data_IF_807110057482
#
_entry.id   IF_807110057482
#
_cell.length_a   1.000
_cell.length_b   1.000
_cell.length_c   1.000
_cell.angle_alpha   90.00
_cell.angle_beta   90.00
_cell.angle_gamma   90.00
#
_symmetry.space_group_name_H-M   'P 1'
#
loop_
_entity.id
_entity.type
_entity.pdbx_description
1 polymer ?
#
# COMPACT_ATOMS: atom_id res chain seq x y z
N UNK A 1 -65.66 22.40 -10.42
CA UNK A 1 -64.40 22.71 -11.03
C UNK A 1 -63.33 22.55 -10.08
N UNK A 2 -62.49 21.63 -10.70
CA UNK A 2 -61.40 20.96 -10.20
C UNK A 2 -59.78 22.07 -10.32
N UNK A 3 -59.05 22.55 -10.05
CA UNK A 3 -57.72 21.96 -10.56
C UNK A 3 -56.97 20.71 -9.34
N UNK A 4 -56.27 19.44 -9.63
CA UNK A 4 -55.31 18.77 -10.33
C UNK A 4 -54.22 19.46 -9.42
N UNK A 5 -53.91 18.03 -8.64
CA UNK A 5 -52.44 18.17 -8.12
C UNK A 5 -51.35 17.81 -8.93
N UNK A 6 -50.30 19.07 -9.23
CA UNK A 6 -49.29 18.53 -9.89
C UNK A 6 -48.63 17.43 -9.25
N UNK A 7 -48.26 16.47 -9.86
CA UNK A 7 -47.37 14.80 -9.95
C UNK A 7 -45.91 15.99 -10.17
N UNK A 8 -45.14 15.75 -9.20
CA UNK A 8 -43.49 15.82 -9.39
C UNK A 8 -43.38 14.73 -10.09
N UNK A 9 -43.01 14.65 -10.92
CA UNK A 9 -41.99 13.50 -11.76
C UNK A 9 -40.48 13.09 -11.43
N UNK A 10 -40.89 12.14 -11.39
CA UNK A 10 -39.13 11.51 -11.12
C UNK A 10 -38.41 12.29 -12.08
N UNK A 11 -37.22 12.89 -12.27
CA UNK A 11 -36.46 13.04 -12.70
C UNK A 11 -35.57 14.40 -12.42
N UNK A 12 -35.14 14.71 -11.40
CA UNK A 12 -34.16 15.98 -11.08
C UNK A 12 -33.01 15.52 -11.09
N UNK A 13 -32.34 14.98 -12.04
CA UNK A 13 -30.75 15.14 -12.46
C UNK A 13 -30.06 16.23 -11.65
N UNK A 14 -29.59 16.38 -10.92
CA UNK A 14 -29.09 17.52 -10.74
C UNK A 14 -27.79 18.16 -11.88
N UNK A 15 -28.32 19.16 -12.18
CA UNK A 15 -27.49 19.52 -13.23
C UNK A 15 -25.76 19.28 -13.51
N UNK A 16 -25.32 18.68 -13.98
CA UNK A 16 -23.76 18.55 -14.94
C UNK A 16 -22.44 19.17 -13.39
N UNK A 17 -22.16 17.81 -13.35
CA UNK A 17 -20.81 18.27 -13.21
C UNK A 17 -19.68 18.73 -13.72
N UNK A 18 -18.85 19.95 -14.07
CA UNK A 18 -18.73 20.54 -14.94
C UNK A 18 -17.19 19.95 -15.35
N UNK A 19 -16.88 20.18 -16.60
CA UNK A 19 -15.35 19.58 -16.92
C UNK A 19 -14.16 19.89 -16.09
N UNK A 20 -14.40 21.00 -15.16
CA UNK A 20 -13.52 21.19 -13.84
C UNK A 20 -13.65 20.10 -12.89
N UNK A 21 -14.68 19.99 -12.62
CA UNK A 21 -15.26 19.20 -11.31
C UNK A 21 -15.26 17.36 -11.68
N UNK A 22 -15.17 17.34 -12.79
CA UNK A 22 -14.78 15.90 -14.21
C UNK A 22 -13.26 16.21 -13.38
N UNK A 23 -12.35 16.78 -13.96
CA UNK A 23 -11.08 18.04 -14.24
C UNK A 23 -10.31 17.64 -12.48
N UNK A 24 -11.01 18.06 -11.85
CA UNK A 24 -10.79 17.83 -10.31
C UNK A 24 -10.81 16.80 -9.86
N UNK A 25 -11.69 15.62 -9.74
CA UNK A 25 -11.97 13.98 -9.96
C UNK A 25 -10.64 13.48 -10.08
N UNK A 26 -10.56 13.67 -11.64
CA UNK A 26 -9.10 13.28 -12.40
C UNK A 26 -7.89 13.56 -12.01
N UNK A 27 -8.12 14.65 -11.45
CA UNK A 27 -6.65 15.37 -10.33
C UNK A 27 -6.34 15.25 -9.54
N UNK A 28 -7.48 14.45 -8.30
CA UNK A 28 -7.21 13.88 -7.24
C UNK A 28 -5.96 12.70 -7.37
N UNK A 29 -4.80 13.14 -7.23
CA UNK A 29 -3.76 12.07 -7.80
C UNK A 29 -4.00 10.94 -6.09
N UNK A 30 -4.62 9.92 -6.08
CA UNK A 30 -4.73 9.23 -5.15
C UNK A 30 -3.77 9.14 -4.23
N UNK A 31 -3.78 10.16 -2.97
CA UNK A 31 -3.17 10.08 -1.87
C UNK A 31 -1.96 8.84 -1.34
N UNK A 32 -2.72 7.69 -1.72
CA UNK A 32 -2.37 6.47 -1.33
C UNK A 32 -1.68 5.70 -2.32
N UNK A 33 -1.65 5.92 -3.46
CA UNK A 33 -1.04 5.27 -4.38
C UNK A 33 0.73 5.13 -4.37
N UNK A 34 1.10 3.82 -4.77
CA UNK A 34 2.06 3.30 -4.36
C UNK A 34 3.43 4.14 -4.97
N UNK A 35 4.16 4.29 -3.90
CA UNK A 35 5.41 4.64 -4.48
C UNK A 35 6.42 4.12 -5.56
N UNK A 36 7.02 4.49 -6.50
CA UNK A 36 7.79 4.34 -7.38
C UNK A 36 9.38 2.98 -6.69
N UNK A 37 9.72 3.65 -5.34
CA UNK A 37 10.40 3.42 -4.90
C UNK A 37 10.85 3.39 -3.09
N UNK A 38 11.60 3.24 -2.32
CA UNK A 38 12.11 3.98 -1.18
C UNK A 38 12.74 4.81 -1.13
N UNK A 39 12.78 6.00 0.26
CA UNK A 39 14.11 6.43 0.10
C UNK A 39 15.26 6.07 0.50
N UNK A 40 16.31 6.89 0.32
CA UNK A 40 17.77 6.80 0.89
C UNK A 40 17.60 5.51 2.14
N UNK A 41 18.24 4.73 2.12
CA UNK A 41 18.88 3.86 3.45
C UNK A 41 17.67 3.12 3.82
N UNK A 42 16.52 2.82 3.54
CA UNK A 42 15.35 1.75 4.05
C UNK A 42 15.37 0.44 3.49
N UNK A 43 15.99 0.17 2.89
CA UNK A 43 16.65 -1.19 1.94
C UNK A 43 17.78 -1.58 3.01
N UNK A 44 18.97 -0.63 3.56
CA UNK A 44 19.84 -0.71 4.42
C UNK A 44 19.22 -1.32 5.21
N UNK A 45 18.88 -0.79 6.23
CA UNK A 45 17.87 -0.93 7.29
C UNK A 45 17.35 -2.00 7.59
N UNK A 46 16.73 -2.32 6.22
CA UNK A 46 15.94 -3.87 6.53
C UNK A 46 16.99 -4.68 6.31
N UNK A 47 17.66 -4.46 5.58
CA UNK A 47 19.06 -5.95 5.30
C UNK A 47 19.40 -5.68 6.85
N UNK A 48 20.23 -4.95 7.12
CA UNK A 48 20.74 -4.99 8.87
C UNK A 48 20.06 -5.57 9.89
N UNK A 49 18.37 -5.32 9.67
CA UNK A 49 17.58 -5.94 10.68
C UNK A 49 17.40 -7.15 10.62
N UNK A 50 17.38 -7.47 9.42
CA UNK A 50 17.22 -9.49 9.09
C UNK A 50 18.54 -10.29 9.19
N UNK A 51 19.27 -9.52 9.89
CA UNK A 51 20.28 -10.54 10.23
C UNK A 51 20.31 -11.31 11.77
N UNK A 52 20.59 -12.58 11.67
CA UNK A 52 20.28 -13.17 12.46
C UNK A 52 21.73 -13.38 13.71
N UNK A 53 21.85 -14.46 14.50
CA UNK A 53 22.88 -14.18 15.43
C UNK A 53 24.10 -14.30 14.76
N UNK A 54 24.12 -15.37 13.43
CA UNK A 54 25.26 -15.76 13.13
C UNK A 54 25.90 -14.56 11.81
N UNK A 55 25.12 -12.76 12.15
CA UNK A 55 25.27 -11.78 11.17
C UNK A 55 24.74 -12.38 9.61
N UNK A 56 23.91 -13.22 9.45
CA UNK A 56 23.48 -13.26 7.50
C UNK A 56 22.40 -13.47 7.74
N UNK A 57 22.00 -13.15 6.34
CA UNK A 57 20.78 -12.51 6.27
C UNK A 57 19.88 -14.09 5.26
N UNK A 58 18.53 -14.42 5.43
CA UNK A 58 18.23 -16.02 5.13
C UNK A 58 16.72 -15.36 4.79
N UNK A 59 16.59 -15.66 3.30
CA UNK A 59 14.85 -16.05 3.05
C UNK A 59 14.02 -16.30 3.94
N UNK A 60 12.73 -15.89 4.09
CA UNK A 60 11.96 -16.25 5.10
C UNK A 60 11.54 -17.80 4.88
N UNK A 61 11.11 -17.78 3.21
CA UNK A 61 10.79 -19.02 2.85
C UNK A 61 11.60 -20.36 2.34
N UNK A 62 12.91 -20.10 2.38
CA UNK A 62 13.61 -21.20 1.71
C UNK A 62 14.89 -21.25 2.98
N UNK A 63 14.97 -20.35 3.54
CA UNK A 63 15.91 -20.45 5.00
C UNK A 63 17.12 -20.35 4.60
N UNK A 64 17.33 -20.01 3.04
CA UNK A 64 18.83 -19.43 2.41
C UNK A 64 19.43 -18.46 2.48
N UNK A 65 20.72 -18.47 3.17
CA UNK A 65 21.56 -17.60 2.95
C UNK A 65 21.55 -16.42 2.11
N UNK A 66 21.40 -15.18 2.03
CA UNK A 66 21.05 -14.53 1.18
C UNK A 66 22.85 -13.64 0.99
N UNK A 67 22.89 -13.11 -0.52
CA UNK A 67 24.20 -12.17 0.11
C UNK A 67 23.30 -10.47 -0.55
N UNK A 68 23.94 -9.51 -0.12
CA UNK A 68 23.03 -8.01 -0.58
C UNK A 68 23.86 -7.92 -1.85
N UNK A 69 24.50 -8.27 -1.97
CA UNK A 69 25.08 -7.88 -3.86
C UNK A 69 24.34 -8.45 -5.25
N UNK A 70 24.00 -10.07 -4.51
CA UNK A 70 22.94 -10.68 -5.25
C UNK A 70 21.70 -9.87 -5.46
N UNK A 71 20.83 -10.51 -6.23
CA UNK A 71 19.14 -9.37 -6.79
C UNK A 71 18.31 -10.41 -5.65
N UNK A 72 17.61 -9.34 -4.87
CA UNK A 72 17.07 -9.59 -4.04
C UNK A 72 15.30 -8.35 -4.00
N UNK A 73 14.42 -9.23 -3.13
CA UNK A 73 13.31 -8.05 -3.32
C UNK A 73 13.23 -7.60 -1.75
N UNK A 74 12.83 -6.31 -1.78
CA UNK A 74 12.22 -6.04 -0.35
C UNK A 74 11.25 -5.89 -0.18
N UNK A 75 10.65 -7.29 0.08
CA UNK A 75 9.70 -7.58 0.80
C UNK A 75 8.84 -7.52 1.52
N UNK A 76 7.44 -6.96 1.74
CA UNK A 76 6.46 -7.10 2.93
C UNK A 76 6.38 -8.44 4.04
N UNK A 77 6.90 -7.79 5.13
CA UNK A 77 6.42 -8.58 6.42
C UNK A 77 5.06 -9.04 6.34
N UNK A 78 4.60 -10.21 6.48
CA UNK A 78 3.04 -10.63 6.61
C UNK A 78 2.44 -9.81 7.70
N UNK A 79 0.86 -9.56 7.31
CA UNK A 79 0.54 -8.07 7.82
C UNK A 79 0.67 -6.62 7.20
N UNK A 80 1.50 -6.43 7.00
CA UNK A 80 2.43 -5.15 6.50
C UNK A 80 2.51 -4.97 5.05
N UNK A 81 1.47 -6.03 4.09
CA UNK A 81 1.40 -5.84 2.81
C UNK A 81 0.83 -4.42 2.30
N UNK A 82 1.09 -4.15 0.78
CA UNK A 82 0.65 -3.01 0.68
C UNK A 82 -0.84 -2.74 0.47
N UNK A 83 -1.51 -3.69 -0.40
CA UNK A 83 -2.75 -3.83 -0.09
C UNK A 83 -3.60 -2.96 1.31
N UNK A 84 -2.95 -4.32 2.43
CA UNK A 84 -3.23 -3.61 3.86
C UNK A 84 -2.93 -2.32 4.06
N UNK A 85 -2.06 -1.73 4.03
CA UNK A 85 -1.70 -0.29 4.72
C UNK A 85 -2.08 0.82 3.83
N UNK A 86 -2.45 0.33 2.39
CA UNK A 86 -3.54 1.13 1.56
C UNK A 86 -4.73 1.73 2.17
N UNK A 87 -5.91 0.20 2.23
CA UNK A 87 -6.93 0.47 3.01
C UNK A 87 -7.05 0.91 4.13
N UNK A 88 -6.19 0.20 5.43
CA UNK A 88 -5.78 0.82 6.28
C UNK A 88 -5.71 2.57 6.65
N UNK A 89 -4.94 3.05 5.59
CA UNK A 89 -4.39 4.55 5.71
C UNK A 89 -5.68 5.37 4.60
N UNK A 90 -6.58 5.04 4.00
CA UNK A 90 -7.71 4.90 3.11
C UNK A 90 -8.67 5.42 4.60
N UNK A 91 -8.95 4.62 5.35
CA UNK A 91 -10.15 4.07 6.67
C UNK A 91 -9.34 5.19 7.58
N UNK A 92 -8.32 5.66 7.59
CA UNK A 92 -7.68 6.39 8.88
C UNK A 92 -7.54 7.70 8.25
N UNK A 93 -7.84 8.14 7.16
CA UNK A 93 -7.68 9.22 6.15
C UNK A 93 -6.25 10.31 6.40
N UNK A 94 -5.10 9.47 6.30
CA UNK A 94 -4.17 10.17 6.55
C UNK A 94 -3.63 11.00 5.69
N UNK A 95 -2.10 11.70 5.57
CA UNK A 95 -2.02 12.41 4.76
C UNK A 95 -0.85 11.87 3.81
N UNK A 96 -0.70 12.48 2.75
CA UNK A 96 0.32 11.82 1.91
C UNK A 96 1.69 11.44 2.42
N UNK A 97 1.45 12.74 3.19
CA UNK A 97 3.53 12.83 3.99
C UNK A 97 3.37 11.41 4.88
N UNK A 98 2.53 11.21 5.51
CA UNK A 98 2.30 10.35 7.01
C UNK A 98 2.01 8.79 5.98
N UNK A 99 1.56 8.84 4.72
CA UNK A 99 1.28 7.30 4.14
C UNK A 99 3.20 6.76 3.59
N UNK A 100 3.41 7.91 3.28
CA UNK A 100 5.32 7.57 2.92
C UNK A 100 5.87 7.57 3.96
N UNK A 101 5.84 7.95 5.29
CA UNK A 101 6.70 7.91 6.37
C UNK A 101 6.28 6.58 6.10
N UNK A 102 4.91 5.84 6.60
CA UNK A 102 4.70 4.38 6.98
C UNK A 102 5.33 3.34 5.59
N UNK A 103 4.93 4.10 4.77
CA UNK A 103 5.84 2.81 3.64
C UNK A 103 7.13 2.91 3.60
N UNK A 104 8.03 3.84 4.00
CA UNK A 104 9.46 3.79 4.57
C UNK A 104 10.10 3.26 5.67
N UNK A 105 8.42 2.90 6.14
CA UNK A 105 9.51 2.09 7.66
C UNK A 105 10.09 0.61 7.36
N UNK A 106 11.33 0.44 7.61
CA UNK A 106 11.91 -0.47 6.98
C UNK A 106 11.65 -1.94 8.06
N UNK A 107 11.07 -1.81 9.53
CA UNK A 107 10.37 -2.70 10.47
C UNK A 107 9.20 -3.23 9.24
N UNK A 108 8.68 -2.96 8.66
CA UNK A 108 7.43 -3.56 7.66
C UNK A 108 8.31 -4.41 6.46
N UNK A 109 9.45 -4.36 6.10
CA UNK A 109 9.86 -4.98 5.67
C UNK A 109 10.85 -6.32 5.81
N UNK A 110 11.65 -7.31 5.29
CA UNK A 110 12.29 -8.17 5.17
C UNK A 110 13.04 -8.62 3.27
N UNK A 111 14.08 -8.85 3.30
CA UNK A 111 14.86 -9.19 2.54
C UNK A 111 14.07 -10.64 1.65
N UNK A 112 14.02 -10.48 0.58
CA UNK A 112 13.45 -11.95 0.29
C UNK A 112 14.34 -12.03 -1.01
N UNK A 113 14.26 -13.53 -1.58
CA UNK A 113 14.71 -14.04 -2.82
C UNK A 113 13.76 -13.68 -3.88
N UNK A 114 13.61 -13.28 -4.93
CA UNK A 114 12.89 -12.40 -6.02
C UNK A 114 11.78 -14.12 -6.07
N UNK A 115 12.12 -14.84 -6.47
CA UNK A 115 10.82 -16.43 -6.43
C UNK A 115 9.92 -16.54 -5.67
N UNK A 116 10.49 -16.04 -4.14
CA UNK A 116 10.20 -16.27 -2.76
C UNK A 116 8.94 -15.51 -3.11
N UNK A 117 9.16 -13.90 -2.75
CA UNK A 117 8.67 -12.46 -2.65
C UNK A 117 7.37 -12.66 -4.13
N UNK A 118 7.86 -13.32 -5.07
CA UNK A 118 6.64 -13.47 -6.75
C UNK A 118 6.04 -14.60 -6.02
N UNK A 119 6.07 -15.55 -5.36
CA UNK A 119 5.15 -16.62 -5.18
C UNK A 119 4.09 -16.49 -4.28
N UNK A 120 4.20 -15.24 -3.48
CA UNK A 120 3.30 -14.92 -2.65
C UNK A 120 2.87 -15.81 -1.48
N UNK A 121 3.74 -16.89 -1.07
CA UNK A 121 3.74 -17.91 -0.04
C UNK A 121 4.16 -17.05 0.89
N UNK A 122 4.66 -15.83 1.51
CA UNK A 122 4.76 -15.53 2.42
C UNK A 122 4.59 -14.32 3.32
N UNK A 123 2.81 -14.26 2.21
CA UNK A 123 2.29 -13.23 2.49
C UNK A 123 1.01 -13.66 3.59
N UNK A 124 0.56 -12.44 4.33
CA UNK A 124 -0.95 -13.11 5.40
C UNK A 124 -1.93 -12.85 5.00
N UNK A 125 -2.73 -13.77 4.55
CA UNK A 125 -4.13 -13.56 3.61
C UNK A 125 -4.72 -13.31 4.53
N UNK A 126 -5.13 -13.08 5.35
CA UNK A 126 -6.08 -12.45 6.60
C UNK A 126 -6.30 -10.79 5.78
N UNK A 127 -7.25 -10.14 6.48
CA UNK A 127 -7.24 -8.41 5.93
C UNK A 127 -6.75 -7.98 7.27
N UNK A 128 -6.54 -8.12 7.98
CA UNK A 128 -5.34 -7.47 9.48
C UNK A 128 -4.58 -7.03 8.84
N UNK A 129 -4.39 -5.44 9.51
CA UNK A 129 -3.18 -4.79 9.27
C UNK A 129 -2.21 -4.39 10.22
N UNK A 130 -1.11 -4.80 10.22
CA UNK A 130 -0.35 -4.85 11.66
C UNK A 130 0.43 -3.37 11.67
N UNK A 131 0.19 -2.34 10.72
CA UNK A 131 0.76 -0.98 11.35
C UNK A 131 -0.06 -0.39 11.85
N UNK A 132 0.32 1.04 12.50
CA UNK A 132 1.72 1.64 12.06
C UNK A 132 2.63 1.53 12.76
#
# INVERSE_FOLDING_TARGET
MKPLAKVVKKGDVLPGVTKAAKKAAKKSKDVYRRPKGFRKGVRDKAWNAAKGPDGKVRDPLTGKVMDKKKPWDMGHKPGYEFRKHRDSARQRKITRKKFLDEHNDPSHYRPELPSSNQSHAGEDHTDDYLGP
#
